data_IF_918126032175
#
_entry.id   IF_918126032175
#
_cell.length_a   1.000
_cell.length_b   1.000
_cell.length_c   1.000
_cell.angle_alpha   90.00
_cell.angle_beta   90.00
_cell.angle_gamma   90.00
#
_symmetry.space_group_name_H-M   'P 1'
#
loop_
_entity.id
_entity.type
_entity.pdbx_description
1 polymer ?
#
# COMPACT_ATOMS: atom_id res chain seq x y z
N UNK A 1 -18.12 -4.24 -13.04
CA UNK A 1 -16.81 -4.37 -11.66
C UNK A 1 -15.43 -4.76 -12.29
N UNK A 2 -14.72 -4.17 -12.16
CA UNK A 2 -13.18 -4.61 -12.83
C UNK A 2 -12.82 -5.61 -11.70
N UNK A 3 -12.02 -6.72 -12.45
CA UNK A 3 -11.17 -7.34 -11.81
C UNK A 3 -9.78 -6.90 -11.68
N UNK A 4 -9.85 -5.65 -12.10
CA UNK A 4 -8.00 -5.46 -11.94
C UNK A 4 -7.57 -4.63 -10.37
N UNK A 5 -6.74 -4.65 -9.81
CA UNK A 5 -5.85 -4.20 -9.20
C UNK A 5 -5.81 -2.66 -8.87
N UNK A 6 -6.28 -2.10 -7.70
CA UNK A 6 -6.28 -0.29 -7.52
C UNK A 6 -4.94 0.09 -8.28
N UNK A 7 -4.76 0.96 -8.71
CA UNK A 7 -3.32 1.17 -9.39
C UNK A 7 -2.76 1.85 -8.80
N UNK A 8 -3.38 2.64 -8.12
CA UNK A 8 -2.42 3.43 -6.91
C UNK A 8 -2.02 2.30 -5.72
N UNK A 9 -2.93 1.72 -5.16
CA UNK A 9 -2.54 0.87 -4.50
C UNK A 9 -1.36 0.05 -4.65
N UNK A 10 -1.27 -0.32 -6.41
CA UNK A 10 0.23 -1.17 -6.66
C UNK A 10 1.38 -0.18 -7.01
N UNK A 11 0.99 1.19 -6.61
CA UNK A 11 2.31 1.98 -6.98
C UNK A 11 2.54 2.37 -5.37
N UNK A 12 1.62 2.41 -4.68
CA UNK A 12 1.93 2.30 -2.98
C UNK A 12 2.78 0.67 -2.37
N UNK A 13 2.00 0.10 -2.77
CA UNK A 13 2.95 -1.31 -2.32
C UNK A 13 4.31 -1.08 -3.02
N UNK A 14 4.44 -1.22 -4.29
CA UNK A 14 5.84 -1.16 -4.88
C UNK A 14 7.00 -0.27 -3.83
N UNK A 15 6.48 0.98 -3.56
CA UNK A 15 7.27 2.12 -2.89
C UNK A 15 7.44 1.35 -1.31
N UNK A 16 6.11 0.80 -0.84
CA UNK A 16 6.92 0.60 0.36
C UNK A 16 7.16 -1.26 0.91
N UNK A 17 7.28 -1.23 -0.57
CA UNK A 17 8.34 -2.92 -0.48
C UNK A 17 9.72 -2.34 -0.82
N UNK A 18 10.01 -1.59 -1.85
CA UNK A 18 11.28 -1.03 -2.16
C UNK A 18 12.13 -0.41 -1.05
N UNK A 19 11.25 0.36 -0.24
CA UNK A 19 11.55 1.44 1.10
C UNK A 19 11.38 0.43 2.38
N UNK A 20 10.78 -0.12 2.40
CA UNK A 20 10.45 -1.30 3.68
C UNK A 20 10.51 -0.40 4.61
N UNK A 21 9.46 0.48 4.22
CA UNK A 21 8.82 1.47 5.27
C UNK A 21 7.53 2.32 4.82
N UNK A 22 6.56 2.41 5.65
CA UNK A 22 5.44 3.36 5.66
C UNK A 22 5.98 4.70 5.24
N UNK A 23 6.46 5.13 6.35
CA UNK A 23 7.13 6.84 6.35
C UNK A 23 7.61 6.97 4.97
N UNK A 24 8.76 6.40 4.95
CA UNK A 24 9.74 6.67 3.43
C UNK A 24 8.82 6.73 2.36
N UNK A 25 7.86 5.71 2.27
CA UNK A 25 6.82 5.42 1.01
C UNK A 25 6.31 6.99 0.98
N UNK A 26 5.34 7.45 2.32
CA UNK A 26 4.39 8.59 2.03
C UNK A 26 5.87 9.74 1.47
N UNK A 27 6.76 9.84 2.28
CA UNK A 27 7.30 10.85 1.71
C UNK A 27 7.48 10.85 0.18
N UNK A 28 7.90 9.42 -0.37
CA UNK A 28 8.61 9.58 -1.52
C UNK A 28 6.98 9.85 -2.12
N UNK A 29 5.99 9.40 -1.69
CA UNK A 29 4.76 9.65 -3.19
C UNK A 29 4.00 10.69 -2.60
N UNK A 30 4.49 11.59 -1.48
CA UNK A 30 4.25 13.22 -1.22
C UNK A 30 2.61 12.80 -0.67
N UNK A 31 2.57 11.88 0.33
CA UNK A 31 0.86 11.79 0.67
C UNK A 31 1.32 10.89 2.28
N UNK A 32 0.28 11.47 2.99
CA UNK A 32 0.34 11.00 4.51
C UNK A 32 0.48 9.37 4.70
N UNK A 33 1.31 8.89 5.79
CA UNK A 33 0.98 7.22 6.41
C UNK A 33 0.20 6.66 6.11
N UNK A 34 -1.16 7.60 6.39
CA UNK A 34 -2.46 6.82 6.40
C UNK A 34 -2.58 6.79 5.53
N UNK A 35 -2.38 7.26 4.16
CA UNK A 35 -3.17 6.99 3.15
C UNK A 35 -2.45 5.74 2.14
N UNK A 36 -1.03 5.93 2.69
CA UNK A 36 -0.31 4.54 2.51
C UNK A 36 -0.83 3.15 2.89
N UNK A 37 -1.23 3.06 4.40
CA UNK A 37 -1.84 2.56 4.95
C UNK A 37 -3.09 1.97 4.15
N UNK A 38 -4.00 2.87 3.96
CA UNK A 38 -5.28 2.97 3.28
C UNK A 38 -5.42 1.76 1.63
N UNK A 39 -4.17 2.40 1.26
CA UNK A 39 -4.17 1.84 -0.38
C UNK A 39 -3.30 -0.13 -0.22
N UNK A 40 -2.31 0.19 0.83
CA UNK A 40 -2.44 -1.46 0.90
C UNK A 40 -3.13 -2.00 1.83
N UNK A 41 -4.02 -1.82 2.10
CA UNK A 41 -5.53 -2.42 2.64
C UNK A 41 -6.54 -2.65 1.87
N UNK A 42 -6.33 -1.52 0.88
CA UNK A 42 -7.43 -1.91 -0.27
C UNK A 42 -6.95 -3.11 -1.29
N UNK A 43 -5.52 -3.06 -1.01
CA UNK A 43 -4.66 -4.46 -2.40
C UNK A 43 -5.01 -5.39 -1.28
N UNK A 44 -4.64 -5.23 0.07
CA UNK A 44 -4.56 -6.76 0.43
C UNK A 44 -6.05 -6.80 0.69
N UNK A 45 -7.32 -6.39 0.50
CA UNK A 45 -8.56 -6.89 0.60
C UNK A 45 -9.20 -7.45 -1.06
N UNK A 46 -8.16 -6.56 -1.81
CA UNK A 46 -8.89 -7.10 -3.44
C UNK A 46 -8.16 -8.49 -3.44
N UNK A 47 -6.63 -8.54 -2.85
CA UNK A 47 -6.26 -9.93 -3.04
C UNK A 47 -6.44 -11.04 -2.34
N UNK A 48 -7.16 -10.70 -1.02
CA UNK A 48 -7.22 -11.89 -0.36
C UNK A 48 -6.35 -12.28 0.75
N UNK A 49 -5.03 -11.10 0.44
CA UNK A 49 -3.73 -11.75 1.64
C UNK A 49 -3.37 -10.38 1.91
N UNK A 50 -2.83 -10.62 3.43
CA UNK A 50 -1.89 -9.36 3.68
C UNK A 50 -0.26 -9.43 3.29
N UNK A 51 -0.04 -8.38 2.87
CA UNK A 51 1.68 -8.13 2.35
C UNK A 51 2.44 -8.18 3.67
N UNK A 52 2.09 -6.96 4.52
CA UNK A 52 2.91 -6.72 5.48
C UNK A 52 1.95 -6.82 7.01
N UNK A 53 3.25 -7.64 8.01
CA UNK A 53 3.00 -7.97 9.26
C UNK A 53 2.73 -6.62 9.97
N UNK A 54 1.86 -5.84 10.28
CA UNK A 54 1.42 -5.03 10.93
C UNK A 54 1.39 -5.49 11.80
N UNK A 55 1.76 -4.34 13.29
CA UNK A 55 1.83 -4.52 14.49
C UNK A 55 1.16 -3.34 14.47
N UNK A 56 -0.01 -3.53 15.45
CA UNK A 56 -0.55 -2.67 16.03
C UNK A 56 -1.28 -2.45 17.17
#
# INVERSE_FOLDING_TARGET
MRNIPPLNALRVFESVARLKSFSKAADELHVSQSAVSKQISLLENYLGVQFFLRDR
#
